data_IF_492618631146
#
_entry.id   IF_492618631146
#
_cell.length_a   1.000
_cell.length_b   1.000
_cell.length_c   1.000
_cell.angle_alpha   90.00
_cell.angle_beta   90.00
_cell.angle_gamma   90.00
#
_symmetry.space_group_name_H-M   'P 1'
#
loop_
_entity.id
_entity.type
_entity.pdbx_description
1 polymer ?
#
# COMPACT_ATOMS: atom_id res chain seq x y z
N UNK A 1 -19.82 -14.87 -15.82
CA UNK A 1 -20.56 -14.93 -14.90
C UNK A 1 -21.95 -15.06 -15.28
N UNK A 2 -22.72 -15.87 -14.36
CA UNK A 2 -24.40 -15.67 -14.80
C UNK A 2 -25.28 -15.17 -14.16
N UNK A 3 -26.58 -14.87 -14.24
CA UNK A 3 -27.84 -13.88 -14.03
C UNK A 3 -28.20 -14.74 -12.73
N UNK A 4 -28.42 -13.80 -11.50
CA UNK A 4 -28.76 -14.46 -10.97
C UNK A 4 -30.45 -15.35 -11.65
N UNK A 5 -30.21 -16.62 -11.58
CA UNK A 5 -31.59 -17.08 -12.55
C UNK A 5 -33.08 -17.32 -10.96
N UNK A 6 -34.16 -16.48 -11.67
CA UNK A 6 -35.14 -16.54 -10.83
C UNK A 6 -36.21 -17.25 -12.19
N UNK A 7 -37.26 -18.19 -11.34
CA UNK A 7 -37.95 -18.84 -12.11
C UNK A 7 -39.22 -18.20 -12.34
N UNK A 8 -40.08 -18.28 -13.59
CA UNK A 8 -40.70 -17.60 -14.27
C UNK A 8 -42.41 -17.47 -13.52
N UNK A 9 -42.39 -18.52 -12.26
CA UNK A 9 -43.35 -18.26 -11.36
C UNK A 9 -43.13 -17.10 -10.69
N UNK A 10 -41.93 -16.75 -10.20
CA UNK A 10 -41.68 -15.74 -9.01
C UNK A 10 -41.64 -14.63 -9.77
N UNK A 11 -41.18 -14.80 -10.88
CA UNK A 11 -41.30 -13.61 -12.11
C UNK A 11 -42.72 -12.96 -11.66
N UNK A 12 -43.45 -14.11 -12.42
CA UNK A 12 -44.94 -13.13 -12.56
C UNK A 12 -45.59 -13.11 -11.01
N UNK A 13 -45.31 -13.48 -10.11
CA UNK A 13 -45.72 -12.92 -8.74
C UNK A 13 -45.23 -11.58 -8.43
N UNK A 14 -43.65 -11.50 -8.52
CA UNK A 14 -42.81 -10.76 -8.20
C UNK A 14 -43.41 -9.00 -8.81
N UNK A 15 -44.04 -9.30 -10.32
CA UNK A 15 -44.81 -8.20 -11.23
C UNK A 15 -46.28 -8.41 -10.82
N UNK A 16 -47.23 -9.29 -10.23
CA UNK A 16 -48.15 -8.58 -9.86
C UNK A 16 -48.57 -7.83 -8.74
N UNK A 17 -47.31 -8.42 -7.28
CA UNK A 17 -47.36 -7.77 -6.58
C UNK A 17 -46.73 -6.53 -6.59
N UNK A 18 -45.51 -6.35 -7.57
CA UNK A 18 -45.55 -4.46 -7.46
C UNK A 18 -45.98 -3.72 -9.08
N UNK A 19 -46.85 -4.47 -9.58
CA UNK A 19 -47.86 -3.94 -10.38
C UNK A 19 -48.22 -2.52 -10.60
N UNK A 20 -48.63 -2.31 -9.35
CA UNK A 20 -48.80 -1.05 -9.25
C UNK A 20 -47.65 0.51 -8.84
N UNK A 21 -46.77 -0.07 -8.46
CA UNK A 21 -45.56 0.18 -8.34
C UNK A 21 -44.76 0.50 -9.94
N UNK A 22 -44.52 -0.68 -10.47
CA UNK A 22 -43.96 -0.32 -12.06
C UNK A 22 -45.14 0.65 -13.01
N UNK A 23 -46.23 0.55 -12.19
CA UNK A 23 -47.03 0.69 -13.72
C UNK A 23 -46.96 2.84 -13.27
N UNK A 24 -46.89 3.14 -11.89
CA UNK A 24 -46.48 4.06 -11.57
C UNK A 24 -45.44 4.48 -11.81
N UNK A 25 -44.06 3.98 -12.76
CA UNK A 25 -43.04 4.14 -12.82
C UNK A 25 -41.76 4.21 -12.01
N UNK A 26 -42.34 4.18 -10.55
CA UNK A 26 -41.53 4.31 -9.45
C UNK A 26 -40.68 2.80 -8.71
N UNK A 27 -40.59 2.00 -9.99
CA UNK A 27 -40.26 0.42 -9.86
C UNK A 27 -39.72 0.43 -11.35
N UNK A 28 -38.53 0.09 -12.02
CA UNK A 28 -38.16 -0.58 -12.98
C UNK A 28 -37.38 -1.89 -12.69
N UNK A 29 -37.71 -2.98 -13.50
CA UNK A 29 -37.44 -4.66 -13.53
C UNK A 29 -36.18 -4.29 -14.10
N UNK A 30 -34.98 -3.92 -13.41
CA UNK A 30 -33.70 -3.90 -13.86
C UNK A 30 -32.61 -5.07 -12.88
N UNK A 31 -31.83 -5.72 -13.56
CA UNK A 31 -31.16 -6.60 -12.70
C UNK A 31 -29.41 -6.11 -13.11
N UNK A 32 -28.95 -4.96 -12.07
CA UNK A 32 -26.95 -5.25 -11.94
C UNK A 32 -26.83 -5.98 -11.27
N UNK A 33 -25.64 -7.03 -12.61
CA UNK A 33 -24.55 -7.21 -12.30
C UNK A 33 -23.62 -6.71 -11.91
N UNK A 34 -22.46 -6.99 -10.57
CA UNK A 34 -21.23 -6.15 -10.41
C UNK A 34 -20.63 -7.34 -10.43
N UNK A 35 -19.54 -7.21 -11.32
CA UNK A 35 -18.48 -8.00 -11.81
C UNK A 35 -17.18 -7.32 -11.20
N UNK A 36 -16.77 -8.24 -10.10
CA UNK A 36 -14.81 -8.04 -10.26
C UNK A 36 -14.15 -8.76 -11.38
N UNK A 37 -13.60 -7.94 -12.08
CA UNK A 37 -12.48 -8.25 -13.14
C UNK A 37 -11.56 -8.33 -12.62
N UNK A 38 -10.93 -7.35 -11.76
CA UNK A 38 -9.30 -7.86 -11.26
C UNK A 38 -9.61 -7.69 -9.57
N UNK A 39 -8.96 -8.35 -8.97
CA UNK A 39 -9.58 -8.16 -7.51
C UNK A 39 -7.89 -7.48 -6.87
N UNK A 40 -6.76 -7.50 -7.26
CA UNK A 40 -5.26 -7.47 -6.77
C UNK A 40 -4.37 -6.24 -7.65
N UNK A 41 -5.11 -5.39 -8.79
CA UNK A 41 -3.83 -5.11 -9.59
C UNK A 41 -3.48 -4.43 -9.06
N UNK A 42 -1.98 -4.55 -9.02
CA UNK A 42 -1.33 -3.48 -9.03
C UNK A 42 -0.17 -3.07 -10.03
N UNK A 43 -0.68 -2.11 -10.44
CA UNK A 43 -0.15 -0.60 -11.08
C UNK A 43 1.59 -0.78 -10.75
N UNK A 44 2.09 -0.82 -12.13
CA UNK A 44 3.81 -0.82 -11.93
C UNK A 44 4.15 1.20 -12.47
N UNK A 45 5.07 1.31 -11.48
CA UNK A 45 5.24 2.75 -11.51
C UNK A 45 6.26 2.99 -13.07
N UNK A 46 6.79 2.27 -13.61
CA UNK A 46 7.16 2.60 -15.13
C UNK A 46 6.73 2.28 -15.93
N UNK A 47 5.47 1.85 -16.11
CA UNK A 47 4.24 1.64 -16.72
C UNK A 47 3.03 1.93 -16.53
N UNK A 48 2.54 3.37 -17.23
CA UNK A 48 1.17 3.60 -16.27
C UNK A 48 0.05 2.98 -17.05
N UNK A 49 -0.49 2.79 -16.66
CA UNK A 49 -2.32 1.55 -17.16
C UNK A 49 -2.63 3.21 -17.69
N UNK A 50 -2.65 3.60 -19.23
CA UNK A 50 -3.47 5.00 -19.56
C UNK A 50 -5.03 4.45 -19.72
N UNK A 51 -5.69 3.11 -19.65
CA UNK A 51 -7.34 2.88 -20.10
C UNK A 51 -7.43 1.09 -19.51
N UNK A 52 -8.38 0.67 -19.79
CA UNK A 52 -8.97 -0.31 -20.05
C UNK A 52 -10.42 -1.06 -21.23
N UNK A 53 -9.65 -1.91 -22.20
CA UNK A 53 -10.40 -2.27 -22.80
C UNK A 53 -11.19 -3.37 -22.33
N UNK A 54 -12.89 -3.19 -22.24
CA UNK A 54 -13.52 -4.39 -22.32
C UNK A 54 -14.10 -4.85 -22.81
N UNK A 55 -14.41 -5.73 -23.56
CA UNK A 55 -15.29 -6.75 -24.40
C UNK A 55 -15.89 -7.94 -23.99
N UNK A 56 -17.40 -7.37 -24.44
CA UNK A 56 -18.15 -8.48 -23.94
C UNK A 56 -18.85 -9.78 -24.70
N UNK A 57 -18.36 -10.55 -25.22
CA UNK A 57 -18.20 -12.20 -26.06
C UNK A 57 -19.95 -12.90 -26.11
N UNK A 58 -21.23 -12.09 -26.20
CA UNK A 58 -22.27 -12.32 -26.69
C UNK A 58 -22.70 -11.25 -27.63
N UNK A 59 -23.16 -11.81 -29.07
CA UNK A 59 -24.44 -10.93 -29.67
C UNK A 59 -26.12 -11.37 -29.47
N UNK A 60 -26.28 -12.25 -28.37
CA UNK A 60 -27.39 -11.78 -28.02
C UNK A 60 -27.81 -11.38 -26.46
N UNK A 61 -27.11 -10.05 -25.94
CA UNK A 61 -26.99 -9.74 -24.75
C UNK A 61 -27.83 -7.78 -25.25
N UNK A 62 -28.63 -7.86 -24.01
CA UNK A 62 -29.57 -6.50 -23.69
C UNK A 62 -28.68 -5.88 -23.02
N UNK A 63 -27.83 -4.68 -23.04
CA UNK A 63 -27.41 -3.99 -21.69
C UNK A 63 -28.26 -2.50 -22.02
N UNK A 64 -28.41 -1.83 -20.95
CA UNK A 64 -29.07 -0.60 -20.94
C UNK A 64 -27.36 0.62 -20.86
N UNK A 65 -26.66 0.20 -19.83
CA UNK A 65 -25.40 0.43 -19.37
C UNK A 65 -24.18 -0.06 -18.96
N UNK A 66 -23.11 -0.35 -18.78
CA UNK A 66 -22.15 -0.51 -17.68
C UNK A 66 -21.19 0.71 -17.20
N UNK A 67 -20.86 0.43 -16.31
CA UNK A 67 -19.84 1.28 -15.53
C UNK A 67 -19.10 0.74 -14.86
N UNK A 68 -18.02 1.37 -15.03
CA UNK A 68 -16.47 0.24 -14.43
C UNK A 68 -16.41 1.23 -13.01
N UNK A 69 -16.04 0.27 -12.05
CA UNK A 69 -16.45 0.77 -10.52
C UNK A 69 -14.72 0.42 -10.16
N UNK A 70 -13.68 1.01 -9.64
CA UNK A 70 -12.27 0.92 -9.14
C UNK A 70 -12.84 0.74 -7.79
N UNK A 71 -12.46 -0.02 -7.19
CA UNK A 71 -12.37 0.01 -5.59
C UNK A 71 -10.81 0.35 -5.59
N UNK A 72 -9.84 0.83 -4.71
CA UNK A 72 -8.90 0.79 -4.05
C UNK A 72 -8.27 0.62 -2.43
N UNK A 73 -8.33 -0.62 -2.98
CA UNK A 73 -8.00 -1.83 -1.39
C UNK A 73 -6.12 -0.87 -1.13
N UNK A 74 -5.71 -0.24 -0.60
CA UNK A 74 -4.63 0.23 -0.15
C UNK A 74 -4.30 -0.46 0.92
N UNK A 75 -3.14 -1.58 0.94
CA UNK A 75 -2.87 -2.21 2.22
C UNK A 75 -1.22 -1.86 2.25
N UNK A 76 -0.84 -2.09 4.01
CA UNK A 76 0.23 -1.67 4.14
C UNK A 76 1.15 -0.70 4.92
N UNK A 77 2.26 0.09 4.97
CA UNK A 77 2.53 1.28 5.06
C UNK A 77 2.40 2.17 4.13
N UNK A 78 2.15 2.20 2.93
CA UNK A 78 1.72 3.14 1.67
C UNK A 78 0.35 3.63 2.40
N UNK A 79 -0.65 2.67 3.23
CA UNK A 79 -2.19 3.44 3.30
C UNK A 79 -1.77 3.98 4.45
N UNK A 80 -0.81 3.71 5.62
CA UNK A 80 -0.89 4.46 6.82
C UNK A 80 0.02 5.86 6.19
N UNK A 81 0.94 5.75 5.38
CA UNK A 81 1.54 7.01 4.63
C UNK A 81 0.67 7.56 4.00
N UNK A 82 -0.70 7.40 3.62
CA UNK A 82 -1.25 8.23 2.81
C UNK A 82 -2.28 8.86 3.72
N UNK A 83 -3.15 7.93 4.44
CA UNK A 83 -4.19 8.13 5.14
C UNK A 83 -3.44 9.15 6.49
N UNK A 84 -2.22 9.35 7.23
CA UNK A 84 -1.82 9.92 8.20
C UNK A 84 -0.46 10.67 7.58
N UNK A 85 -0.11 11.01 7.14
CA UNK A 85 1.20 11.92 6.17
C UNK A 85 1.90 12.49 7.59
N UNK A 86 1.23 13.44 8.40
CA UNK A 86 1.99 13.91 9.67
C UNK A 86 2.65 12.97 10.72
N UNK A 87 1.74 12.19 10.80
CA UNK A 87 2.08 11.11 12.00
C UNK A 87 3.52 10.13 11.17
N UNK A 88 3.57 9.84 10.30
CA UNK A 88 4.73 9.33 9.67
C UNK A 88 5.90 10.49 9.63
N UNK A 89 5.60 11.31 9.33
CA UNK A 89 6.68 12.16 9.51
C UNK A 89 7.29 12.58 10.41
N UNK A 90 6.76 12.16 11.47
CA UNK A 90 7.02 12.39 12.93
C UNK A 90 7.93 11.15 13.64
N UNK A 91 7.23 10.49 12.65
CA UNK A 91 7.95 9.03 13.84
C UNK A 91 8.98 8.84 13.01
N UNK A 92 8.73 9.46 11.73
CA UNK A 92 10.77 9.12 10.92
C UNK A 92 11.72 10.09 11.71
N UNK A 93 11.07 11.24 11.55
CA UNK A 93 11.76 12.39 11.99
C UNK A 93 12.58 11.94 13.63
N UNK A 94 11.15 11.65 14.30
CA UNK A 94 11.88 11.54 16.01
C UNK A 94 12.45 10.00 15.64
N UNK A 95 12.75 8.86 15.15
CA UNK A 95 13.42 7.78 15.46
C UNK A 95 14.53 8.38 14.79
N UNK A 96 14.92 8.94 13.45
CA UNK A 96 15.88 9.30 13.43
C UNK A 96 16.72 9.89 14.43
N UNK A 97 16.07 11.17 14.84
CA UNK A 97 16.81 11.90 16.08
C UNK A 97 17.23 11.31 17.03
N UNK A 98 16.18 10.11 17.85
CA UNK A 98 16.65 9.58 18.85
C UNK A 98 17.76 8.37 18.53
N UNK A 99 17.80 7.82 17.29
CA UNK A 99 19.05 7.21 16.97
C UNK A 99 20.64 7.84 16.81
N UNK A 100 20.42 9.54 15.90
CA UNK A 100 21.16 9.77 16.40
C UNK A 100 22.08 10.52 17.52
N UNK A 101 20.69 10.97 18.62
CA UNK A 101 21.71 10.97 19.95
C UNK A 101 21.61 10.03 20.59
N UNK A 102 21.42 8.64 20.17
CA UNK A 102 22.21 7.38 21.08
C UNK A 102 23.21 7.23 21.02
N UNK A 103 23.81 7.55 19.47
CA UNK A 103 25.20 7.19 18.87
C UNK A 103 25.98 8.12 19.47
N UNK A 104 25.57 9.66 19.53
CA UNK A 104 26.22 10.65 20.04
C UNK A 104 26.59 10.36 21.68
N UNK A 105 25.49 9.87 22.39
CA UNK A 105 25.52 9.06 23.61
C UNK A 105 26.56 8.59 24.15
N UNK A 106 26.51 7.32 23.06
CA UNK A 106 27.59 6.67 23.46
C UNK A 106 29.33 6.84 22.82
N UNK A 107 29.64 7.56 21.65
CA UNK A 107 30.50 8.39 21.42
C UNK A 107 30.86 9.00 22.45
N UNK A 108 30.30 9.70 23.41
CA UNK A 108 30.46 10.69 24.41
C UNK A 108 31.21 9.77 25.76
N UNK A 109 30.12 8.77 25.99
CA UNK A 109 30.78 7.74 27.07
C UNK A 109 31.72 6.89 26.64
N UNK A 110 31.93 6.75 25.71
CA UNK A 110 33.24 5.89 25.07
C UNK A 110 34.39 6.88 25.11
N UNK A 111 34.16 8.41 24.52
CA UNK A 111 35.17 9.36 24.94
C UNK A 111 35.46 9.61 26.34
N UNK A 112 34.56 9.75 27.25
CA UNK A 112 34.76 9.87 28.45
C UNK A 112 35.67 8.52 29.49
N UNK A 113 35.17 7.33 29.38
CA UNK A 113 35.98 6.16 29.49
C UNK A 113 37.39 6.49 28.74
N UNK A 114 37.47 6.37 27.70
CA UNK A 114 39.00 7.11 26.95
C UNK A 114 39.75 7.65 27.68
N UNK A 115 39.07 8.69 27.99
CA UNK A 115 39.87 10.00 28.36
C UNK A 115 40.21 9.15 29.84
N UNK A 116 39.57 8.76 30.44
CA UNK A 116 39.71 7.95 32.24
C UNK A 116 40.95 6.78 31.97
N UNK A 117 41.02 6.32 31.05
CA UNK A 117 41.98 5.01 30.50
C UNK A 117 43.22 5.87 29.61
N UNK A 118 44.39 6.32 30.11
CA UNK A 118 44.63 6.63 28.94
C UNK A 118 45.34 5.52 28.22
N UNK A 119 44.87 5.31 26.91
CA UNK A 119 45.85 4.05 25.89
C UNK A 119 47.66 4.45 26.34
N UNK A 120 47.66 3.45 26.76
CA UNK A 120 49.46 3.44 26.59
C UNK A 120 49.73 3.65 25.33
N UNK A 121 50.56 4.79 24.72
CA UNK A 121 51.15 4.58 23.18
C UNK A 121 52.20 3.57 23.84
N UNK A 122 52.28 2.12 23.29
CA UNK A 122 53.24 1.55 23.44
C UNK A 122 54.16 1.79 22.06
N UNK A 123 54.94 2.99 22.97
CA UNK A 123 56.09 3.35 22.35
C UNK A 123 56.90 2.35 21.86
N UNK A 124 56.62 2.01 20.18
CA UNK A 124 57.74 1.17 19.37
C UNK A 124 59.12 1.86 19.70
N UNK A 125 59.79 1.29 20.61
CA UNK A 125 61.25 1.76 20.93
C UNK A 125 62.07 1.43 20.02
N UNK A 126 62.26 1.68 18.93
CA UNK A 126 63.37 1.37 17.80
C UNK A 126 64.58 1.58 18.36
N UNK A 127 65.16 0.56 18.40
CA UNK A 127 66.23 0.28 19.15
C UNK A 127 67.44 0.68 18.02
N UNK A 128 67.78 1.94 18.51
CA UNK A 128 69.05 2.32 17.91
C UNK A 128 70.40 1.81 18.10
N UNK A 129 70.54 0.76 17.64
CA UNK A 129 72.10 0.25 17.58
C UNK A 129 73.18 1.33 16.88
N UNK A 130 74.17 1.72 17.89
CA UNK A 130 75.27 2.24 17.17
C UNK A 130 76.23 2.05 16.45
N UNK A 131 76.29 1.96 15.50
CA UNK A 131 77.40 2.30 14.04
C UNK A 131 77.94 3.10 14.40
N UNK A 132 79.12 2.64 15.42
CA UNK A 132 80.35 2.88 14.55
C UNK A 132 81.52 2.23 15.80
N UNK A 133 82.77 1.56 15.68
CA UNK A 133 83.65 2.37 15.49
C UNK A 133 84.97 1.31 14.67
N UNK A 134 85.90 1.99 13.95
CA UNK A 134 87.04 1.19 13.28
C UNK A 134 87.41 0.26 13.85
#
# INVERSE_FOLDING_TARGET
>A
VMLHYRSQLLQVLDTLLFSSLLLFGFAEQKQLLEVELYSDYRENSYVPTTGAIIEIHSKRIQMYGAYLRIHAHFTGLRYLLYNFPMTCAFVGVASNFTFLSVIVLFSYMQWVWGAVWPRHRFSLQVRNLPSSRM
#
